data_IF_513344157987
#
_entry.id   IF_513344157987
#
_cell.length_a   1.000
_cell.length_b   1.000
_cell.length_c   1.000
_cell.angle_alpha   90.00
_cell.angle_beta   90.00
_cell.angle_gamma   90.00
#
_symmetry.space_group_name_H-M   'P 1'
#
loop_
_entity.id
_entity.type
_entity.pdbx_description
1 polymer ?
#
# COMPACT_ATOMS: atom_id res chain seq x y z
N UNK A 1 2.94 -5.91 -14.03
CA UNK A 1 2.82 -4.27 -12.72
C UNK A 1 1.91 -3.60 -13.17
N UNK A 2 1.16 -2.94 -11.87
CA UNK A 2 -0.12 -2.18 -12.43
C UNK A 2 0.52 -1.00 -11.45
N UNK A 3 -0.37 -0.18 -11.76
CA UNK A 3 -0.55 1.17 -10.97
C UNK A 3 -1.64 2.16 -10.60
N UNK A 4 -2.10 2.43 -9.56
CA UNK A 4 -3.28 2.89 -9.28
C UNK A 4 -2.38 4.42 -8.50
N UNK A 5 -3.76 5.41 -9.05
CA UNK A 5 -3.50 6.90 -8.30
C UNK A 5 -5.00 7.83 -8.33
N UNK A 6 -4.50 8.55 -7.70
CA UNK A 6 -5.87 9.38 -7.44
C UNK A 6 -5.03 11.45 -7.20
N UNK A 7 -5.41 11.32 -8.59
CA UNK A 7 -4.85 12.87 -8.32
C UNK A 7 -5.22 13.93 -7.39
N UNK A 8 -6.96 13.52 -7.03
CA UNK A 8 -7.54 14.89 -6.09
C UNK A 8 -6.63 14.87 -4.60
N UNK A 9 -6.34 13.16 -4.12
CA UNK A 9 -6.06 12.75 -2.78
C UNK A 9 -4.30 12.52 -2.81
N UNK A 10 -3.82 12.66 -4.22
CA UNK A 10 -2.30 12.76 -4.47
C UNK A 10 -2.07 11.40 -3.69
N UNK A 11 -2.33 10.26 -4.02
CA UNK A 11 -1.40 8.83 -3.87
C UNK A 11 -1.69 8.26 -5.09
N UNK A 12 -0.33 7.35 -4.90
CA UNK A 12 -0.06 6.35 -5.74
C UNK A 12 0.14 5.10 -5.35
N UNK A 13 -0.41 4.09 -5.79
CA UNK A 13 0.10 2.24 -5.06
C UNK A 13 0.59 1.78 -6.50
N UNK A 14 1.75 1.35 -6.67
CA UNK A 14 2.05 0.13 -7.68
C UNK A 14 2.22 -1.16 -7.32
N UNK A 15 1.31 -2.39 -8.10
CA UNK A 15 1.03 -3.73 -7.20
C UNK A 15 2.60 -4.44 -8.14
N UNK A 16 3.43 -4.82 -7.78
CA UNK A 16 4.31 -6.09 -8.32
C UNK A 16 4.32 -7.16 -7.75
N UNK A 17 3.51 -8.32 -8.42
CA UNK A 17 3.43 -9.44 -7.51
C UNK A 17 2.83 -9.54 -6.37
N UNK A 18 3.78 -9.85 -5.04
CA UNK A 18 3.38 -9.55 -3.83
C UNK A 18 3.80 -8.39 -3.20
N UNK A 19 4.16 -7.73 -3.94
CA UNK A 19 4.72 -6.13 -3.61
C UNK A 19 3.67 -4.96 -3.79
N UNK A 20 3.51 -4.19 -2.79
CA UNK A 20 2.60 -2.70 -2.83
C UNK A 20 3.37 -1.97 -2.48
N UNK A 21 3.80 -1.06 -3.25
CA UNK A 21 4.55 0.27 -2.94
C UNK A 21 2.89 1.69 -3.08
N UNK A 22 3.26 2.13 -1.77
CA UNK A 22 2.53 3.37 -1.50
C UNK A 22 2.67 4.29 -1.27
N UNK A 23 2.62 5.89 -2.03
CA UNK A 23 3.07 6.69 -1.52
C UNK A 23 2.02 8.19 -1.25
N UNK A 24 1.46 8.43 -0.13
CA UNK A 24 1.09 9.41 0.18
C UNK A 24 1.52 11.04 -0.13
N UNK A 25 1.20 11.56 -1.09
CA UNK A 25 1.90 12.64 -1.52
C UNK A 25 0.95 14.02 -1.24
N UNK A 26 -0.61 13.43 -0.61
CA UNK A 26 -1.09 14.63 -0.13
C UNK A 26 -1.32 15.11 0.94
N UNK A 27 -1.91 15.99 1.33
CA UNK A 27 -2.16 16.53 3.05
C UNK A 27 -2.56 15.59 3.67
N UNK A 28 -3.64 15.39 3.66
CA UNK A 28 -4.64 13.78 4.24
C UNK A 28 -3.46 12.38 4.71
N UNK A 29 -4.14 11.71 5.30
CA UNK A 29 -4.18 10.38 5.65
C UNK A 29 -5.22 9.66 4.64
N UNK A 30 -4.62 8.90 4.01
CA UNK A 30 -5.40 7.86 3.12
C UNK A 30 -5.35 6.35 3.36
N UNK A 31 -6.26 5.69 3.19
CA UNK A 31 -6.75 4.46 3.07
C UNK A 31 -6.39 3.39 2.32
N UNK A 32 -5.79 3.03 1.58
CA UNK A 32 -5.65 2.24 0.25
C UNK A 32 -5.90 0.62 0.75
N UNK A 33 -7.21 0.05 -0.30
CA UNK A 33 -6.78 -1.47 -0.39
C UNK A 33 -5.48 -2.17 -1.27
N UNK A 34 -4.93 -2.85 -0.45
CA UNK A 34 -3.96 -3.68 -0.74
C UNK A 34 -4.30 -4.71 -2.25
N UNK A 35 -5.56 -5.09 -1.93
CA UNK A 35 -6.40 -6.54 -2.85
C UNK A 35 -5.92 -8.04 -2.36
N UNK A 36 -4.83 -7.64 -1.35
CA UNK A 36 -4.61 -8.99 -0.21
C UNK A 36 -4.00 -8.25 0.95
N UNK A 37 -4.64 -9.57 1.59
CA UNK A 37 -4.19 -9.38 3.03
C UNK A 37 -2.40 -8.81 3.31
N UNK A 38 -2.08 -7.81 3.89
CA UNK A 38 -0.92 -7.50 4.38
C UNK A 38 -0.06 -7.81 5.08
N UNK A 39 1.01 -8.77 4.87
CA UNK A 39 1.62 -9.96 5.45
C UNK A 39 3.03 -9.39 6.42
N UNK A 40 3.82 -7.84 5.97
CA UNK A 40 5.03 -7.37 6.56
C UNK A 40 4.97 -5.88 5.57
N UNK A 41 5.24 -5.19 6.55
CA UNK A 41 5.90 -3.94 6.12
C UNK A 41 7.21 -4.32 6.14
N UNK A 42 7.99 -3.95 4.84
CA UNK A 42 9.16 -4.17 4.19
C UNK A 42 9.69 -2.18 5.00
N UNK A 43 9.33 -1.50 4.02
CA UNK A 43 9.92 -0.12 4.29
C UNK A 43 9.06 0.74 4.51
N UNK A 44 9.08 2.02 5.64
CA UNK A 44 7.97 2.54 5.43
C UNK A 44 8.99 4.19 6.20
N UNK A 45 8.23 5.49 5.55
CA UNK A 45 8.76 6.56 5.76
C UNK A 45 8.51 7.47 7.43
N UNK A 46 7.09 6.54 8.24
CA UNK A 46 6.88 7.06 8.73
C UNK A 46 6.51 5.78 9.55
N UNK A 47 6.41 5.91 11.31
CA UNK A 47 6.12 5.40 12.17
C UNK A 47 4.38 5.30 12.03
N UNK A 48 3.58 6.27 11.50
CA UNK A 48 2.23 6.48 11.41
C UNK A 48 1.32 4.91 10.38
N UNK A 49 2.12 4.57 9.49
CA UNK A 49 1.68 3.66 8.90
C UNK A 49 1.72 2.47 9.44
N UNK A 50 0.17 1.77 9.21
CA UNK A 50 -0.27 1.04 9.59
C UNK A 50 -1.36 -0.16 8.26
N UNK A 51 -0.90 -1.57 8.97
CA UNK A 51 -1.97 -2.18 7.83
C UNK A 51 -2.76 -2.83 8.67
N UNK A 52 -4.17 -3.51 7.86
CA UNK A 52 -5.03 -3.43 9.00
C UNK A 52 -5.79 -4.51 7.87
N UNK A 53 -5.55 -5.87 8.11
CA UNK A 53 -6.21 -6.73 7.26
C UNK A 53 -5.64 -6.40 5.29
N UNK A 54 -6.32 -6.13 4.62
CA UNK A 54 -5.86 -5.89 3.41
C UNK A 54 -6.04 -4.49 2.58
N UNK A 55 -6.09 -3.57 4.22
CA UNK A 55 -5.93 -2.12 4.14
C UNK A 55 -4.58 -1.52 4.65
N UNK A 56 -4.02 -0.60 3.78
CA UNK A 56 -3.08 0.05 4.09
C UNK A 56 -3.24 1.50 4.98
N UNK A 57 -3.12 2.02 5.79
CA UNK A 57 -3.30 3.79 5.97
C UNK A 57 -1.64 3.94 6.01
N UNK A 58 -2.10 5.33 5.30
CA UNK A 58 -0.68 6.53 4.94
C UNK A 58 -0.93 7.62 5.70
N UNK A 59 0.05 7.79 6.49
CA UNK A 59 0.03 9.16 6.94
C UNK A 59 0.23 10.09 6.11
N UNK A 60 -0.15 11.71 5.60
CA UNK A 60 0.25 12.88 5.26
C UNK A 60 1.98 12.76 4.83
N UNK A 61 2.67 12.58 3.40
CA UNK A 61 3.80 12.53 2.69
C UNK A 61 4.60 11.50 3.85
N UNK A 62 3.51 10.09 3.28
CA UNK A 62 4.31 9.01 3.41
C UNK A 62 4.26 8.06 2.61
N UNK A 63 5.34 7.11 2.76
CA UNK A 63 5.02 6.28 1.55
C UNK A 63 5.77 4.56 2.28
N UNK A 64 5.54 3.55 2.18
CA UNK A 64 5.42 2.20 2.47
C UNK A 64 5.29 0.99 1.45
N UNK A 65 6.29 0.35 1.33
CA UNK A 65 7.00 -1.20 0.53
C UNK A 65 6.17 -2.07 1.92
N UNK A 66 4.89 -2.61 1.12
CA UNK A 66 4.04 -3.85 1.65
C UNK A 66 4.41 -5.10 0.92
N UNK A 67 4.33 -5.55 2.05
CA UNK A 67 4.18 -7.32 1.38
C UNK A 67 3.08 -7.82 1.82
N UNK A 68 1.76 -8.79 0.09
CA UNK A 68 1.47 -9.56 0.74
C UNK A 68 1.50 -10.61 0.57
N UNK A 69 0.17 -11.14 1.27
CA UNK A 69 -0.36 -12.72 0.95
C UNK A 69 0.26 -13.17 -0.66
N UNK A 70 0.98 -14.08 -0.70
CA UNK A 70 1.02 -14.53 -2.45
C UNK A 70 -0.51 -14.20 -2.90
N UNK A 71 -0.27 -13.79 -4.28
CA UNK A 71 -1.66 -14.13 -4.91
C UNK A 71 -2.12 -15.54 -5.48
N UNK A 72 -3.54 -15.62 -5.02
CA UNK A 72 -4.08 -16.86 -5.38
C UNK A 72 -3.39 -18.25 -5.46
N UNK A 73 -3.74 -18.41 -5.34
CA UNK A 73 -2.85 -19.35 -5.49
C UNK A 73 -3.25 -20.49 -5.98
N UNK A 74 -3.54 -20.14 -6.14
CA UNK A 74 -4.01 -20.69 -6.41
C UNK A 74 -3.39 -21.26 -6.96
N UNK A 75 -2.68 -21.91 -6.74
CA UNK A 75 -2.18 -22.05 -6.65
C UNK A 75 -1.54 -22.38 -6.77
N UNK A 76 -1.89 -22.13 -6.82
CA UNK A 76 -1.22 -22.92 -6.75
C UNK A 76 -1.30 -23.16 -6.74
#
# INVERSE_FOLDING_TARGET
MTADFDEDARWIMVRRGRLRIAANLGPEPVHLALGQPGTAVLAASSPGVAIQQDTVTLPSAAFAVIQTRAPGTRGA
#
